data_IF_699344532076
#
_entry.id   IF_699344532076
#
_cell.length_a   1.000
_cell.length_b   1.000
_cell.length_c   1.000
_cell.angle_alpha   90.00
_cell.angle_beta   90.00
_cell.angle_gamma   90.00
#
_symmetry.space_group_name_H-M   'P 1'
#
loop_
_entity.id
_entity.type
_entity.pdbx_description
1 polymer ?
#
# COMPACT_ATOMS: atom_id res chain seq x y z
N UNK A 1 -2.45 9.37 -3.56
CA UNK A 1 -2.77 10.98 -2.50
C UNK A 1 -4.70 10.95 -2.80
N UNK A 2 -4.93 10.93 -1.22
CA UNK A 2 -6.51 11.22 -1.07
C UNK A 2 -6.74 12.53 -0.25
N UNK A 3 -7.16 12.11 1.15
CA UNK A 3 -7.43 13.05 2.31
C UNK A 3 -6.70 13.74 2.75
N UNK A 4 -5.09 12.99 2.80
CA UNK A 4 -4.04 14.00 3.65
C UNK A 4 -4.40 13.44 4.85
N UNK A 5 -5.19 13.16 5.67
CA UNK A 5 -5.24 13.23 7.14
C UNK A 5 -5.87 12.11 7.94
N UNK A 6 -5.94 10.92 7.11
CA UNK A 6 -5.60 9.23 7.72
C UNK A 6 -7.28 8.59 7.53
N UNK A 7 -7.89 9.59 6.94
CA UNK A 7 -9.41 9.28 6.63
C UNK A 7 -9.87 8.43 5.73
N UNK A 8 -9.30 8.52 4.91
CA UNK A 8 -9.72 7.79 3.28
C UNK A 8 -8.85 6.53 3.01
N UNK A 9 -7.74 6.07 3.48
CA UNK A 9 -7.30 4.68 3.71
C UNK A 9 -6.31 4.43 2.45
N UNK A 10 -6.68 5.55 1.23
CA UNK A 10 -5.81 5.87 -0.20
C UNK A 10 -4.51 5.46 -0.44
N UNK A 11 -3.93 6.02 0.57
CA UNK A 11 -2.30 6.06 1.03
C UNK A 11 -1.85 4.77 2.20
N UNK A 12 -2.38 3.93 2.12
CA UNK A 12 -2.10 2.44 2.85
C UNK A 12 -1.20 1.70 2.14
N UNK A 13 0.34 1.50 2.93
CA UNK A 13 1.25 0.62 2.60
C UNK A 13 1.71 -0.12 3.77
N UNK A 14 2.59 -1.54 3.60
CA UNK A 14 2.53 -1.85 4.85
C UNK A 14 3.77 -1.95 4.89
N UNK A 15 4.26 -1.19 6.47
CA UNK A 15 5.49 -1.37 6.98
C UNK A 15 5.86 -2.32 7.77
N UNK A 16 6.62 -3.37 7.57
CA UNK A 16 7.01 -4.44 8.33
C UNK A 16 5.60 -5.69 8.37
N UNK A 17 4.93 -5.20 7.54
CA UNK A 17 4.10 -6.03 7.06
C UNK A 17 2.35 -5.57 7.89
N UNK A 18 2.66 -4.35 8.50
CA UNK A 18 1.56 -3.77 9.01
C UNK A 18 1.00 -2.59 8.43
N UNK A 19 -0.45 -2.72 7.97
CA UNK A 19 -1.01 -1.57 7.38
C UNK A 19 -0.77 -0.62 7.72
N UNK A 20 -0.52 0.82 7.10
CA UNK A 20 -0.15 1.80 7.65
C UNK A 20 -0.70 3.44 6.80
N UNK A 21 -1.00 4.14 6.82
CA UNK A 21 -0.98 5.93 6.27
C UNK A 21 0.17 6.50 6.06
N UNK A 22 0.79 6.52 5.18
CA UNK A 22 1.37 6.98 4.62
C UNK A 22 1.78 8.43 4.41
N UNK A 23 -0.01 8.97 4.11
CA UNK A 23 0.11 10.29 4.48
C UNK A 23 0.58 10.84 5.64
N UNK A 24 0.77 9.61 6.84
CA UNK A 24 1.14 9.97 8.46
C UNK A 24 2.27 9.86 8.76
N UNK A 25 3.27 9.46 8.13
CA UNK A 25 4.30 8.78 8.12
C UNK A 25 5.33 9.78 7.53
N UNK A 26 6.41 9.99 8.29
CA UNK A 26 7.77 10.94 8.47
C UNK A 26 9.00 9.83 7.49
N UNK A 27 9.23 10.56 6.76
CA UNK A 27 9.92 9.37 5.92
C UNK A 27 11.82 8.90 6.30
N UNK A 28 11.86 10.06 7.30
CA UNK A 28 12.66 10.04 8.46
C UNK A 28 12.45 8.97 9.65
N UNK A 29 11.67 8.44 9.77
CA UNK A 29 11.19 7.53 10.74
C UNK A 29 11.08 6.40 9.84
N UNK A 30 11.36 5.98 8.81
CA UNK A 30 11.10 4.82 7.78
C UNK A 30 12.46 4.09 7.70
N UNK A 31 13.41 4.79 8.46
CA UNK A 31 14.91 3.94 7.77
C UNK A 31 14.76 3.04 8.65
N UNK A 32 15.58 2.05 8.01
CA UNK A 32 15.84 0.38 8.01
C UNK A 32 13.99 0.03 8.17
N UNK A 33 13.52 0.19 7.64
CA UNK A 33 11.85 -0.59 7.68
C UNK A 33 11.89 -1.06 6.04
N UNK A 34 11.33 -1.80 6.53
CA UNK A 34 10.40 -2.78 5.30
C UNK A 34 9.02 -1.89 4.42
N UNK A 35 9.29 -1.74 3.56
CA UNK A 35 7.95 -1.11 2.66
C UNK A 35 7.16 -1.55 1.99
N UNK A 36 6.34 -2.20 1.47
CA UNK A 36 5.73 -2.56 0.33
C UNK A 36 4.31 -1.33 0.12
N UNK A 37 4.23 -1.40 -1.25
CA UNK A 37 3.16 -0.52 -1.80
C UNK A 37 2.37 -1.48 -2.69
N UNK A 38 1.38 -1.06 -3.63
CA UNK A 38 0.57 -1.84 -4.63
C UNK A 38 1.29 -2.64 -5.15
N UNK A 39 2.71 -2.16 -6.30
CA UNK A 39 3.51 -2.41 -6.77
C UNK A 39 3.99 -3.40 -6.31
N UNK A 40 4.34 -3.73 -4.97
CA UNK A 40 5.54 -4.56 -4.41
C UNK A 40 4.44 -5.77 -4.19
N UNK A 41 3.68 -6.00 -4.30
CA UNK A 41 2.92 -7.36 -3.91
C UNK A 41 3.13 -7.94 -5.38
N UNK A 42 2.94 -7.42 -6.34
CA UNK A 42 3.20 -8.02 -7.54
C UNK A 42 4.26 -8.83 -7.85
N UNK A 43 4.10 -9.83 -8.56
CA UNK A 43 5.28 -10.90 -8.62
C UNK A 43 6.07 -10.31 -9.95
N UNK A 44 7.17 -9.49 -10.58
CA UNK A 44 7.44 -9.55 -11.78
C UNK A 44 6.48 -8.96 -12.91
N UNK A 45 5.50 -8.13 -12.35
CA UNK A 45 4.61 -7.54 -13.22
C UNK A 45 3.29 -8.78 -12.85
N UNK A 46 3.14 -9.61 -12.54
CA UNK A 46 2.11 -10.66 -12.41
C UNK A 46 1.30 -9.94 -11.33
N UNK A 47 -0.19 -10.00 -11.73
CA UNK A 47 -0.82 -9.74 -10.77
C UNK A 47 -1.31 -10.80 -9.81
N UNK A 48 -1.68 -10.32 -8.78
CA UNK A 48 -1.68 -11.05 -7.49
C UNK A 48 -3.17 -11.68 -7.40
N UNK A 49 -3.46 -12.96 -6.88
CA UNK A 49 -5.23 -13.20 -7.16
C UNK A 49 -5.75 -12.11 -6.51
N UNK A 50 -5.65 -11.68 -5.49
CA UNK A 50 -6.78 -10.39 -5.17
C UNK A 50 -6.54 -9.47 -5.99
N UNK A 51 -5.20 -9.11 -6.53
CA UNK A 51 -5.38 -7.66 -8.18
C UNK A 51 -5.93 -8.26 -8.88
N UNK A 52 -5.69 -9.35 -9.27
CA UNK A 52 -7.08 -10.00 -10.47
C UNK A 52 -8.64 -10.62 -9.95
N UNK A 53 -8.69 -10.64 -8.76
CA UNK A 53 -10.04 -10.25 -8.27
C UNK A 53 -11.10 -9.35 -8.62
N UNK A 54 -9.94 -7.97 -7.83
CA UNK A 54 -10.97 -6.56 -8.20
C UNK A 54 -10.76 -6.17 -9.56
N UNK A 55 -9.83 -6.53 -10.17
CA UNK A 55 -10.14 -6.32 -11.34
C UNK A 55 -11.08 -6.87 -12.37
N UNK A 56 -11.64 -7.85 -12.16
CA UNK A 56 -12.59 -9.53 -12.60
C UNK A 56 -13.81 -8.75 -12.19
N UNK A 57 -14.11 -8.55 -10.48
CA UNK A 57 -15.26 -8.10 -10.10
C UNK A 57 -16.30 -6.93 -10.32
N UNK A 58 -15.37 -6.08 -10.77
CA UNK A 58 -15.72 -4.63 -11.01
C UNK A 58 -15.47 -3.49 -10.10
N UNK A 59 -14.66 -4.11 -8.69
CA UNK A 59 -14.35 -3.33 -7.48
C UNK A 59 -15.46 -2.77 -6.52
#
# INVERSE_FOLDING_TARGET
KGCNVGDCGACTVLVDGTPMNSCLLLASQMEGKAITTIEGIANKGELTPIQKAFVHEGG
#
